data_IF_749698415978
#
_entry.id   IF_749698415978
#
_cell.length_a   1.000
_cell.length_b   1.000
_cell.length_c   1.000
_cell.angle_alpha   90.00
_cell.angle_beta   90.00
_cell.angle_gamma   90.00
#
_symmetry.space_group_name_H-M   'P 1'
#
loop_
_entity.id
_entity.type
_entity.pdbx_description
1 polymer ?
#
# COMPACT_ATOMS: atom_id res chain seq x y z
N UNK A 1 -66.99 -43.27 -8.36
CA UNK A 1 -67.69 -42.69 -9.84
C UNK A 1 -66.03 -42.51 -10.89
N UNK A 2 -65.58 -43.43 -11.45
CA UNK A 2 -66.09 -44.28 -12.24
C UNK A 2 -65.02 -44.01 -13.21
N UNK A 3 -64.08 -44.74 -13.53
CA UNK A 3 -64.07 -45.97 -15.01
C UNK A 3 -63.16 -45.10 -15.84
N UNK A 4 -61.59 -45.43 -16.33
CA UNK A 4 -61.17 -46.83 -16.73
C UNK A 4 -61.07 -46.45 -18.26
N UNK A 5 -60.09 -47.00 -18.93
CA UNK A 5 -59.18 -47.01 -19.91
C UNK A 5 -57.95 -47.75 -20.15
N UNK A 6 -57.83 -49.07 -20.53
CA UNK A 6 -56.77 -49.30 -20.98
C UNK A 6 -56.39 -49.00 -22.70
N UNK A 7 -55.03 -49.79 -23.28
CA UNK A 7 -54.82 -50.53 -24.36
C UNK A 7 -53.31 -50.34 -24.64
N UNK A 8 -52.46 -51.23 -24.73
CA UNK A 8 -51.66 -51.98 -25.66
C UNK A 8 -51.13 -51.48 -26.80
N UNK A 9 -50.22 -50.68 -26.91
CA UNK A 9 -48.78 -51.67 -27.45
C UNK A 9 -48.55 -52.46 -28.80
N UNK A 10 -47.49 -51.89 -28.71
CA UNK A 10 -47.15 -52.62 -30.35
C UNK A 10 -45.10 -52.24 -30.60
N UNK A 11 -44.84 -53.65 -30.41
CA UNK A 11 -43.36 -53.61 -30.69
C UNK A 11 -43.04 -54.14 -31.79
N UNK A 12 -42.13 -53.14 -32.58
CA UNK A 12 -41.08 -53.68 -34.21
C UNK A 12 -39.71 -53.09 -33.74
N UNK A 13 -38.75 -53.82 -34.39
CA UNK A 13 -37.51 -54.40 -34.50
C UNK A 13 -36.31 -53.70 -34.26
N UNK A 14 -35.45 -53.92 -33.77
CA UNK A 14 -33.95 -53.84 -33.81
C UNK A 14 -33.51 -53.75 -34.79
N UNK A 15 -32.72 -52.75 -35.37
CA UNK A 15 -31.66 -52.76 -36.46
C UNK A 15 -30.21 -52.00 -36.10
N UNK A 16 -29.38 -52.89 -36.15
CA UNK A 16 -27.95 -53.04 -35.53
C UNK A 16 -27.33 -52.00 -36.54
N UNK A 17 -26.74 -50.80 -36.99
CA UNK A 17 -25.97 -50.44 -37.82
C UNK A 17 -24.07 -50.33 -36.93
N UNK A 18 -23.82 -50.93 -37.20
CA UNK A 18 -22.15 -50.65 -37.05
C UNK A 18 -21.51 -49.80 -37.52
N UNK A 19 -21.68 -48.61 -36.77
CA UNK A 19 -20.98 -47.64 -37.43
C UNK A 19 -19.24 -47.61 -36.98
N UNK A 20 -18.47 -47.87 -37.29
CA UNK A 20 -16.49 -47.53 -37.28
C UNK A 20 -16.37 -46.40 -36.48
N UNK A 21 -16.06 -45.48 -36.00
CA UNK A 21 -15.32 -44.50 -35.69
C UNK A 21 -13.49 -44.80 -35.36
N UNK A 22 -13.19 -44.08 -36.37
CA UNK A 22 -11.96 -43.91 -36.15
C UNK A 22 -11.49 -42.52 -35.32
N UNK A 23 -10.92 -43.05 -34.17
CA UNK A 23 -10.38 -41.85 -32.99
C UNK A 23 -9.10 -41.14 -33.29
N UNK A 24 -9.30 -39.84 -33.80
CA UNK A 24 -8.64 -38.91 -33.86
C UNK A 24 -8.11 -38.75 -32.59
N UNK A 25 -7.14 -38.86 -32.06
CA UNK A 25 -6.41 -38.31 -30.84
C UNK A 25 -6.21 -36.93 -30.97
N UNK A 26 -7.17 -35.61 -30.87
CA UNK A 26 -6.59 -33.97 -30.36
C UNK A 26 -6.06 -34.38 -29.03
N UNK A 27 -4.44 -34.03 -28.72
CA UNK A 27 -4.25 -33.89 -27.62
C UNK A 27 -4.42 -32.72 -27.16
N UNK A 28 -5.39 -32.97 -25.72
CA UNK A 28 -5.73 -31.63 -25.51
C UNK A 28 -4.59 -31.34 -24.62
N UNK A 29 -3.64 -30.10 -24.52
CA UNK A 29 -3.04 -29.75 -23.33
C UNK A 29 -3.67 -29.06 -22.29
N UNK A 30 -3.70 -29.75 -21.26
CA UNK A 30 -4.86 -29.79 -20.29
C UNK A 30 -3.83 -28.76 -19.51
N UNK A 31 -4.05 -27.33 -19.75
CA UNK A 31 -4.20 -26.44 -18.54
C UNK A 31 -4.86 -26.85 -17.12
N UNK A 32 -3.83 -27.75 -16.84
CA UNK A 32 -4.90 -28.20 -15.33
C UNK A 32 -4.18 -26.91 -14.52
N UNK A 33 -5.56 -26.09 -14.27
CA UNK A 33 -5.44 -24.69 -13.15
C UNK A 33 -4.98 -25.07 -11.81
N UNK A 34 -4.39 -24.53 -10.69
CA UNK A 34 -4.12 -24.66 -9.60
C UNK A 34 -5.00 -25.57 -8.86
N UNK A 35 -4.45 -26.96 -8.71
CA UNK A 35 -5.77 -27.41 -7.73
C UNK A 35 -5.64 -27.02 -6.19
N UNK A 36 -6.80 -27.18 -5.89
CA UNK A 36 -7.21 -26.14 -3.95
C UNK A 36 -6.05 -27.24 -3.29
N UNK A 37 -4.92 -26.46 -3.08
CA UNK A 37 -3.94 -26.66 -2.18
C UNK A 37 -2.24 -27.05 -2.73
N UNK A 38 -2.32 -26.80 -3.64
CA UNK A 38 -1.06 -26.81 -4.37
C UNK A 38 -0.50 -25.16 -4.50
N UNK A 39 1.10 -25.55 -4.05
CA UNK A 39 1.82 -24.16 -3.80
C UNK A 39 2.34 -23.30 -5.05
N UNK A 40 2.14 -21.83 -5.64
CA UNK A 40 2.09 -21.73 -6.90
C UNK A 40 3.17 -20.41 -6.73
N UNK A 41 4.26 -20.85 -6.47
CA UNK A 41 5.49 -20.19 -6.62
C UNK A 41 5.74 -19.97 -7.96
N UNK A 42 5.01 -20.35 -9.34
CA UNK A 42 5.48 -19.55 -10.37
C UNK A 42 4.56 -17.99 -10.58
N UNK A 43 3.44 -18.35 -10.28
CA UNK A 43 2.62 -16.86 -10.09
C UNK A 43 3.34 -15.97 -9.01
N UNK A 44 3.67 -16.30 -7.97
CA UNK A 44 4.39 -15.70 -7.27
C UNK A 44 5.36 -14.88 -7.81
N UNK A 45 6.32 -15.48 -8.00
CA UNK A 45 7.26 -14.83 -9.20
C UNK A 45 6.89 -13.91 -10.38
N UNK A 46 6.15 -14.03 -11.11
CA UNK A 46 5.60 -13.28 -12.11
C UNK A 46 4.86 -12.22 -11.20
N UNK A 47 4.24 -12.20 -10.28
CA UNK A 47 3.76 -11.12 -9.70
C UNK A 47 4.43 -10.18 -9.28
N UNK A 48 5.88 -10.58 -8.56
CA UNK A 48 6.92 -9.50 -8.47
C UNK A 48 7.36 -8.92 -9.50
N UNK A 49 7.67 -10.04 -10.55
CA UNK A 49 8.20 -9.36 -11.75
C UNK A 49 7.65 -8.35 -12.47
N UNK A 50 6.25 -8.24 -12.69
CA UNK A 50 5.46 -7.33 -13.44
C UNK A 50 5.33 -5.98 -12.31
N UNK A 51 6.22 -5.63 -11.27
CA UNK A 51 5.88 -4.94 -10.42
C UNK A 51 7.91 -4.09 -10.56
N UNK A 52 8.87 -5.05 -10.95
CA UNK A 52 10.27 -4.61 -11.30
C UNK A 52 10.29 -3.11 -12.19
N UNK A 53 9.31 -2.79 -13.11
CA UNK A 53 9.71 -2.19 -14.10
C UNK A 53 9.60 -0.60 -13.30
N UNK A 54 9.93 0.64 -13.94
CA UNK A 54 9.80 1.86 -13.70
C UNK A 54 8.37 2.27 -13.89
N UNK A 55 8.21 2.59 -12.69
CA UNK A 55 6.31 2.94 -13.32
C UNK A 55 6.25 4.39 -13.95
N UNK A 56 4.93 4.55 -14.67
CA UNK A 56 4.55 5.61 -15.38
C UNK A 56 3.27 6.48 -15.15
N UNK A 57 3.72 7.39 -15.26
CA UNK A 57 2.78 8.73 -14.23
C UNK A 57 1.32 8.50 -15.66
N UNK A 58 0.20 8.51 -14.68
CA UNK A 58 -0.91 8.61 -15.10
C UNK A 58 -1.63 9.86 -15.31
N UNK A 59 -2.13 10.39 -15.54
CA UNK A 59 -2.92 11.84 -15.08
C UNK A 59 -3.96 11.39 -14.35
N UNK A 60 -4.11 12.17 -13.01
CA UNK A 60 -5.37 11.29 -12.06
C UNK A 60 -6.67 11.90 -12.92
N UNK A 61 -6.26 13.25 -13.56
CA UNK A 61 -7.69 13.91 -13.76
C UNK A 61 -7.51 14.85 -14.95
N UNK A 62 -8.45 16.14 -15.14
CA UNK A 62 -8.69 16.64 -15.71
C UNK A 62 -7.39 17.86 -15.40
N UNK A 63 -6.35 18.56 -16.52
CA UNK A 63 -6.04 20.07 -16.00
C UNK A 63 -6.87 20.59 -15.82
N UNK A 64 -5.75 21.92 -14.62
CA UNK A 64 -6.87 22.97 -14.36
C UNK A 64 -5.20 24.00 -13.81
N UNK A 65 -6.10 25.48 -13.44
CA UNK A 65 -4.99 26.41 -13.06
C UNK A 65 -4.94 26.00 -12.27
N UNK A 66 -4.06 25.40 -11.53
CA UNK A 66 -3.45 25.87 -10.06
C UNK A 66 -2.62 26.76 -9.39
N UNK A 67 -1.77 27.73 -10.36
CA UNK A 67 -0.75 28.44 -10.60
C UNK A 67 -1.67 29.87 -10.22
N UNK A 68 -2.52 30.39 -10.63
CA UNK A 68 -3.09 31.30 -10.51
C UNK A 68 -4.13 31.41 -9.41
N UNK A 69 -4.47 29.98 -8.46
CA UNK A 69 -5.32 29.93 -7.29
C UNK A 69 -4.79 29.49 -6.36
N UNK A 70 -3.43 29.16 -6.43
CA UNK A 70 -3.18 28.66 -5.63
C UNK A 70 -1.95 29.83 -4.72
N UNK A 71 -1.68 30.74 -5.57
CA UNK A 71 -0.12 31.87 -5.07
C UNK A 71 -0.75 32.25 -3.54
N UNK A 72 0.58 31.96 -2.55
CA UNK A 72 0.33 32.97 -1.04
C UNK A 72 -0.73 31.93 -0.26
N UNK A 73 -0.97 31.06 -0.96
CA UNK A 73 -1.76 30.26 -0.09
C UNK A 73 -1.43 29.18 0.86
N UNK A 74 -1.94 28.73 1.75
CA UNK A 74 -0.90 28.39 2.98
C UNK A 74 -1.18 26.75 3.09
N UNK A 75 -1.44 25.92 3.14
CA UNK A 75 -1.54 24.39 3.15
C UNK A 75 -0.77 23.98 4.86
N UNK A 76 -1.91 23.14 5.70
CA UNK A 76 -1.02 22.62 6.61
C UNK A 76 -1.09 21.35 6.74
N UNK A 77 0.11 20.62 7.01
CA UNK A 77 -0.05 19.29 6.78
C UNK A 77 0.21 18.87 8.76
N UNK A 78 -0.44 17.84 9.12
CA UNK A 78 -0.76 17.02 10.35
C UNK A 78 -0.24 15.42 10.20
N UNK A 79 1.02 15.82 10.33
CA UNK A 79 1.09 13.74 10.11
C UNK A 79 0.83 13.08 10.99
N UNK A 80 0.79 11.58 11.08
CA UNK A 80 0.49 10.96 12.06
C UNK A 80 1.96 11.03 13.09
N UNK A 81 2.81 11.18 13.12
CA UNK A 81 4.20 11.62 13.89
C UNK A 81 4.77 12.46 13.39
N UNK A 82 6.10 13.01 13.68
CA UNK A 82 7.30 13.56 12.94
C UNK A 82 7.88 13.10 12.81
N UNK A 83 8.41 11.56 13.41
CA UNK A 83 9.07 10.80 14.02
C UNK A 83 9.56 9.91 13.17
N UNK A 84 9.22 9.53 12.38
CA UNK A 84 9.13 8.09 11.37
C UNK A 84 10.01 9.20 10.15
N UNK A 85 11.03 8.17 9.33
CA UNK A 85 11.87 8.89 8.21
C UNK A 85 11.08 8.66 6.96
N UNK A 86 10.16 8.06 6.99
CA UNK A 86 9.11 7.49 5.79
C UNK A 86 7.98 9.39 5.81
N UNK A 87 7.63 9.74 6.81
CA UNK A 87 6.85 11.05 7.34
C UNK A 87 7.44 12.41 6.32
N UNK A 88 8.31 12.21 7.06
CA UNK A 88 9.46 13.37 6.50
C UNK A 88 10.04 13.07 4.73
N UNK A 89 9.87 11.83 4.63
CA UNK A 89 10.34 12.00 2.76
C UNK A 89 8.80 12.52 2.12
N UNK A 90 7.82 12.43 2.56
CA UNK A 90 6.52 12.43 1.95
C UNK A 90 6.77 13.80 1.92
N UNK A 91 6.14 14.55 3.43
CA UNK A 91 6.41 15.93 3.09
C UNK A 91 7.30 16.86 2.72
N UNK A 92 8.78 15.98 2.22
CA UNK A 92 9.74 16.85 1.19
C UNK A 92 9.35 16.78 -0.01
N UNK A 93 8.08 15.73 -0.61
CA UNK A 93 7.54 16.00 -1.78
C UNK A 93 6.05 16.94 -1.95
N UNK A 94 6.02 16.70 -0.69
CA UNK A 94 4.56 17.96 -0.69
C UNK A 94 5.26 19.03 -0.20
N UNK A 95 6.40 19.27 0.01
CA UNK A 95 6.55 20.76 -0.09
C UNK A 95 7.20 21.43 -1.43
N UNK A 96 7.87 20.63 -2.56
CA UNK A 96 8.10 20.53 -3.78
C UNK A 96 6.94 20.60 -4.37
N UNK A 97 5.84 20.20 -4.04
CA UNK A 97 4.49 20.15 -4.85
C UNK A 97 3.96 21.55 -4.68
N UNK A 98 4.16 22.21 -3.56
CA UNK A 98 3.81 23.89 -2.76
C UNK A 98 4.16 24.83 -3.53
N UNK A 99 5.94 24.69 -3.73
CA UNK A 99 6.86 25.24 -4.24
C UNK A 99 6.40 25.54 -6.03
N UNK A 100 5.68 24.48 -6.70
CA UNK A 100 5.47 24.41 -7.88
C UNK A 100 4.05 25.46 -8.35
N UNK A 101 3.37 25.76 -7.44
CA UNK A 101 2.51 26.65 -7.73
C UNK A 101 2.53 27.90 -7.07
N UNK A 102 3.49 28.42 -6.09
CA UNK A 102 3.69 29.38 -5.64
C UNK A 102 2.82 29.17 -3.87
N UNK A 103 2.60 28.42 -3.41
CA UNK A 103 1.81 27.82 -2.43
C UNK A 103 3.28 27.90 -0.80
N UNK A 104 2.19 27.59 0.06
CA UNK A 104 3.67 27.28 1.50
C UNK A 104 2.63 25.87 1.77
N UNK A 105 3.63 25.02 2.44
CA UNK A 105 3.22 24.10 3.22
C UNK A 105 3.90 24.60 4.57
N UNK A 106 2.94 24.48 5.75
CA UNK A 106 3.43 24.12 6.72
C UNK A 106 2.89 22.92 7.71
N UNK A 107 4.31 22.33 8.37
CA UNK A 107 4.30 20.87 8.74
C UNK A 107 4.21 21.56 10.26
N UNK A 108 2.62 20.82 10.77
CA UNK A 108 2.18 20.69 12.70
C UNK A 108 3.15 19.68 13.00
N UNK A 109 4.40 19.72 13.23
CA UNK A 109 5.07 18.72 14.01
C UNK A 109 4.93 18.20 15.38
N UNK A 110 4.50 16.85 15.54
CA UNK A 110 3.74 16.48 16.62
C UNK A 110 4.74 14.95 16.84
N UNK A 111 4.52 14.36 17.98
CA UNK A 111 4.54 12.94 18.24
C UNK A 111 3.90 11.47 18.53
N UNK A 112 2.49 12.36 17.57
CA UNK A 112 1.76 11.00 17.49
C UNK A 112 0.69 10.80 18.54
N UNK A 113 0.15 11.90 18.79
CA UNK A 113 -0.91 11.73 19.81
C UNK A 113 -2.23 12.49 19.34
N UNK A 114 -3.30 11.88 19.78
CA UNK A 114 -4.57 12.57 19.24
C UNK A 114 -5.36 13.73 19.38
N UNK A 115 -4.56 14.58 20.73
CA UNK A 115 -4.40 15.78 21.30
C UNK A 115 -3.37 16.34 20.41
N UNK A 116 -2.42 16.26 20.13
CA UNK A 116 -1.41 16.94 19.32
C UNK A 116 -2.18 17.32 17.99
N UNK A 117 -2.52 16.11 17.33
CA UNK A 117 -3.65 16.29 16.22
C UNK A 117 -4.32 17.18 16.19
N UNK A 118 -5.58 16.97 17.04
CA UNK A 118 -6.39 17.95 17.42
C UNK A 118 -6.31 19.35 17.68
N UNK A 119 -4.89 19.50 18.52
CA UNK A 119 -4.09 21.33 18.59
C UNK A 119 -3.76 21.56 16.76
N UNK A 120 -3.58 20.77 16.20
CA UNK A 120 -2.81 20.86 14.88
C UNK A 120 -3.78 21.23 14.10
N UNK A 121 -5.14 20.66 14.15
CA UNK A 121 -6.23 21.69 13.28
C UNK A 121 -6.64 22.54 13.84
N UNK A 122 -6.91 22.80 14.97
CA UNK A 122 -7.06 24.04 16.12
C UNK A 122 -5.99 25.01 15.50
N UNK A 123 -4.59 25.00 15.80
CA UNK A 123 -4.06 26.25 14.56
C UNK A 123 -4.53 26.21 13.51
N UNK A 124 -4.30 25.49 12.67
CA UNK A 124 -4.27 25.53 11.12
C UNK A 124 -5.78 26.46 11.10
N UNK A 125 -6.62 26.17 11.76
CA UNK A 125 -7.99 27.11 11.84
C UNK A 125 -7.57 28.55 12.28
N UNK A 126 -7.10 28.80 13.16
CA UNK A 126 -6.59 29.91 14.04
C UNK A 126 -5.76 30.81 12.73
N UNK A 127 -4.69 30.40 12.17
CA UNK A 127 -3.81 30.50 10.96
C UNK A 127 -4.49 30.98 9.72
N UNK A 128 -6.12 30.29 9.35
CA UNK A 128 -7.18 30.42 8.57
C UNK A 128 -6.00 29.73 7.19
N UNK A 129 -5.54 28.46 7.48
CA UNK A 129 -5.31 27.99 6.49
C UNK A 129 -6.10 27.53 5.25
N UNK A 130 -5.71 27.58 3.73
CA UNK A 130 -6.19 27.03 2.64
C UNK A 130 -6.92 25.52 2.18
N UNK A 131 -6.16 24.82 3.34
CA UNK A 131 -6.83 23.39 3.09
C UNK A 131 -5.64 22.81 4.42
N UNK A 132 -6.17 21.65 5.36
CA UNK A 132 -5.75 20.66 6.21
C UNK A 132 -5.16 19.42 5.37
N UNK A 133 -3.97 18.78 5.58
CA UNK A 133 -3.60 17.38 4.98
C UNK A 133 -3.46 16.95 6.67
N UNK A 134 -4.48 16.01 6.40
CA UNK A 134 -3.95 14.26 7.57
C UNK A 134 -3.58 13.32 6.99
N UNK A 135 -2.57 13.16 7.44
CA UNK A 135 -1.75 11.92 6.70
C UNK A 135 -1.25 10.70 8.17
N UNK A 136 -1.86 10.08 7.56
CA UNK A 136 -1.88 8.57 8.11
C UNK A 136 -2.67 8.58 9.79
N UNK A 137 -3.06 9.42 10.02
CA UNK A 137 -3.92 9.51 11.37
C UNK A 137 -5.99 8.57 11.18
N UNK A 138 -5.77 8.08 12.17
CA UNK A 138 -7.74 7.92 11.80
C UNK A 138 -8.31 9.05 12.04
N UNK A 139 -9.31 9.02 10.94
CA UNK A 139 -10.07 10.48 11.05
C UNK A 139 -11.09 10.56 12.45
N UNK A 140 -11.49 8.90 12.32
CA UNK A 140 -12.30 9.06 13.73
C UNK A 140 -12.71 9.65 14.38
N UNK A 141 -11.01 9.48 15.19
CA UNK A 141 -10.64 9.74 16.18
C UNK A 141 -10.83 11.85 16.39
N UNK A 142 -10.80 12.06 15.21
CA UNK A 142 -10.49 13.56 14.53
C UNK A 142 -12.21 14.56 14.44
N UNK A 143 -12.95 13.40 14.26
CA UNK A 143 -14.31 13.75 13.86
C UNK A 143 -14.64 15.42 14.26
N UNK A 144 -14.90 15.34 15.64
CA UNK A 144 -15.08 16.91 16.44
C UNK A 144 -14.75 18.32 15.34
N UNK A 145 -12.90 17.91 15.20
CA UNK A 145 -11.76 18.82 15.08
C UNK A 145 -12.28 18.75 13.42
N UNK A 146 -12.43 18.02 12.84
CA UNK A 146 -12.77 17.94 10.78
C UNK A 146 -13.96 18.96 11.11
N UNK A 147 -15.03 18.69 11.71
CA UNK A 147 -15.94 19.44 11.57
C UNK A 147 -15.77 20.76 11.81
N UNK A 148 -14.93 21.08 12.85
CA UNK A 148 -14.77 22.53 13.01
C UNK A 148 -14.45 23.03 12.01
N UNK A 149 -13.15 22.65 11.18
CA UNK A 149 -12.44 22.61 9.97
C UNK A 149 -13.46 22.91 8.48
N UNK A 150 -14.22 22.36 8.43
CA UNK A 150 -15.07 22.43 7.50
C UNK A 150 -15.95 23.24 8.03
N UNK A 151 -16.39 23.40 9.00
CA UNK A 151 -17.47 24.83 9.49
C UNK A 151 -16.66 26.52 9.30
N UNK A 152 -15.56 26.21 9.54
CA UNK A 152 -14.39 27.42 8.78
C UNK A 152 -14.31 27.28 7.57
N UNK A 153 -14.86 26.45 6.68
CA UNK A 153 -14.83 26.52 5.13
C UNK A 153 -13.15 26.35 4.77
N UNK A 154 -12.87 25.49 6.08
CA UNK A 154 -11.14 24.36 5.15
C UNK A 154 -11.67 23.60 5.24
N UNK A 155 -11.59 22.89 3.95
CA UNK A 155 -11.07 21.53 3.45
C UNK A 155 -10.06 20.79 3.95
N UNK A 156 -10.46 19.55 4.10
CA UNK A 156 -9.81 18.33 5.15
C UNK A 156 -9.14 17.39 3.77
N UNK A 157 -7.95 17.30 3.78
CA UNK A 157 -7.95 15.46 2.76
C UNK A 157 -7.02 15.00 3.92
N UNK A 158 -7.86 13.87 3.45
CA UNK A 158 -7.27 12.23 4.58
C UNK A 158 -6.82 11.37 3.64
N UNK A 159 -5.26 11.39 3.86
CA UNK A 159 -4.43 10.87 3.37
C UNK A 159 -3.75 9.36 3.38
N UNK A 160 -3.81 8.33 3.28
CA UNK A 160 -3.28 7.25 2.97
C UNK A 160 -4.24 6.50 4.57
N UNK A 161 -5.31 6.63 4.28
CA UNK A 161 -6.38 5.72 5.65
C UNK A 161 -7.16 5.12 5.00
N UNK A 162 -7.12 4.66 3.73
CA UNK A 162 -8.18 3.26 3.11
C UNK A 162 -7.55 3.35 2.29
N UNK A 163 -7.29 1.90 1.57
CA UNK A 163 -6.83 1.14 0.27
C UNK A 163 -7.41 1.42 -0.91
N UNK A 164 -6.50 1.02 -1.93
CA UNK A 164 -7.35 1.29 -3.61
C UNK A 164 -8.79 1.02 -3.67
N UNK A 165 -9.79 2.20 -4.28
CA UNK A 165 -10.99 1.32 -4.62
C UNK A 165 -12.19 1.51 -3.77
N UNK A 166 -11.26 1.64 -1.98
CA UNK A 166 -12.48 2.17 -0.91
C UNK A 166 -12.54 3.17 -1.21
N UNK A 167 -13.93 3.46 -0.50
CA UNK A 167 -14.50 4.90 -0.68
C UNK A 167 -13.47 5.61 0.74
N UNK A 168 -13.44 6.68 1.03
CA UNK A 168 -13.04 7.80 2.28
C UNK A 168 -14.40 7.19 3.25
N UNK A 169 -13.44 7.60 4.54
CA UNK A 169 -14.30 6.95 5.36
C UNK A 169 -15.07 7.87 6.35
N UNK A 170 -15.92 7.31 6.72
CA UNK A 170 -16.96 7.99 7.12
C UNK A 170 -17.21 7.73 8.50
N UNK A 171 -18.31 8.59 9.17
CA UNK A 171 -19.20 8.45 10.78
C UNK A 171 -20.18 7.42 10.27
N UNK A 172 -20.68 6.79 11.28
CA UNK A 172 -21.36 6.02 11.95
C UNK A 172 -22.69 6.44 10.80
N UNK A 173 -22.77 7.73 10.59
CA UNK A 173 -24.21 7.70 9.45
C UNK A 173 -24.00 8.22 8.12
N UNK A 174 -22.91 7.58 7.54
CA UNK A 174 -22.03 7.49 6.24
C UNK A 174 -21.72 9.05 5.58
N UNK A 175 -21.27 10.44 6.78
CA UNK A 175 -21.05 11.43 7.07
C UNK A 175 -19.07 11.20 6.25
N UNK A 176 -18.63 11.63 5.11
CA UNK A 176 -17.64 11.36 5.10
C UNK A 176 -16.41 12.35 6.04
N UNK A 177 -15.26 11.63 6.35
CA UNK A 177 -14.51 12.21 7.14
C UNK A 177 -13.57 13.24 6.16
N UNK A 178 -13.83 14.71 5.49
CA UNK A 178 -12.98 15.49 5.07
C UNK A 178 -13.57 15.84 4.24
N UNK A 179 -12.93 16.12 3.17
CA UNK A 179 -13.44 16.74 2.17
C UNK A 179 -12.76 15.85 0.51
N UNK A 180 -11.95 15.52 0.92
CA UNK A 180 -11.64 14.00 0.28
C UNK A 180 -10.26 13.18 0.87
N UNK A 181 -10.14 12.17 -0.13
CA UNK A 181 -9.21 11.07 0.23
C UNK A 181 -7.95 10.67 -0.97
N UNK A 182 -7.28 10.52 -0.03
CA UNK A 182 -5.85 9.65 -1.07
C UNK A 182 -5.76 8.82 -0.96
N UNK A 183 -6.09 7.54 -0.90
CA UNK A 183 -6.04 6.33 -0.87
C UNK A 183 -4.22 5.51 -1.02
N UNK A 184 -4.15 4.39 -0.40
CA UNK A 184 -2.66 4.25 -0.11
C UNK A 184 -2.73 2.74 -0.69
N UNK A 185 -2.05 1.83 -1.66
CA UNK A 185 -1.61 0.71 -2.26
C UNK A 185 -1.33 -0.32 -1.40
N UNK A 186 -2.10 -0.10 -0.41
CA UNK A 186 -1.98 -1.47 0.83
C UNK A 186 -2.09 -2.99 0.81
N UNK A 187 -2.86 -3.13 0.14
CA UNK A 187 -3.57 -4.76 -0.47
C UNK A 187 -2.87 -4.73 -1.45
N UNK A 188 -2.02 -4.05 -2.09
CA UNK A 188 -1.34 -4.60 -3.23
C UNK A 188 0.49 -5.03 -2.94
N UNK A 189 0.63 -3.85 -1.74
CA UNK A 189 1.68 -4.54 -1.21
C UNK A 189 1.94 -5.47 -0.44
N UNK A 190 1.02 -5.67 0.06
CA UNK A 190 0.57 -6.96 1.37
C UNK A 190 0.50 -8.43 0.59
N UNK A 191 0.02 -8.41 -0.64
CA UNK A 191 0.49 -9.11 -1.92
C UNK A 191 1.63 -9.29 -2.24
N UNK A 192 2.44 -8.34 -2.76
CA UNK A 192 3.54 -8.41 -2.98
C UNK A 192 4.50 -9.12 -2.08
N UNK A 193 4.36 -8.40 -1.00
CA UNK A 193 4.96 -9.08 0.78
C UNK A 193 5.11 -10.59 0.61
N UNK A 194 4.00 -10.79 0.14
CA UNK A 194 3.47 -12.52 0.68
C UNK A 194 4.14 -13.02 -0.66
N UNK A 195 3.86 -12.57 -1.82
CA UNK A 195 4.10 -13.52 -3.47
C UNK A 195 6.21 -13.24 -3.09
N UNK A 196 6.46 -12.60 -2.13
CA UNK A 196 8.23 -12.23 -2.46
C UNK A 196 8.67 -13.54 -1.41
N UNK A 197 8.11 -13.46 -0.22
CA UNK A 197 8.10 -14.72 1.01
C UNK A 197 8.39 -15.86 0.31
N UNK A 198 6.50 -16.26 -0.64
CA UNK A 198 6.32 -17.54 -1.32
C UNK A 198 7.71 -17.79 -2.50
N UNK A 199 8.18 -17.14 -3.31
CA UNK A 199 9.23 -16.76 -4.01
C UNK A 199 10.50 -17.27 -3.32
N UNK A 200 11.11 -16.31 -2.47
CA UNK A 200 12.22 -16.87 -1.94
C UNK A 200 11.99 -17.56 -1.05
N UNK A 201 11.10 -18.48 -0.23
CA UNK A 201 11.47 -19.65 0.42
C UNK A 201 10.74 -21.22 -0.59
N UNK A 202 10.81 -20.83 -2.11
CA UNK A 202 10.60 -21.82 -2.76
C UNK A 202 8.91 -22.49 -2.25
N UNK A 203 7.88 -21.98 -1.93
CA UNK A 203 6.58 -22.59 -0.99
C UNK A 203 6.67 -22.86 0.30
N UNK A 204 7.68 -22.12 1.25
CA UNK A 204 7.85 -22.42 2.32
C UNK A 204 8.54 -21.74 3.76
N UNK A 205 7.42 -20.94 3.01
CA UNK A 205 7.50 -19.75 3.91
C UNK A 205 7.38 -19.95 5.57
N UNK A 206 7.98 -20.06 6.59
CA UNK A 206 7.41 -19.63 7.75
C UNK A 206 7.76 -17.85 8.55
N UNK A 207 6.20 -17.23 8.16
CA UNK A 207 6.57 -15.93 8.04
C UNK A 207 6.05 -15.33 9.50
N UNK A 208 7.43 -14.46 10.05
CA UNK A 208 7.00 -14.08 11.36
C UNK A 208 6.72 -12.29 10.83
N UNK A 209 5.33 -11.81 10.65
CA UNK A 209 4.71 -10.50 10.25
C UNK A 209 4.54 -9.52 11.38
N UNK A 210 5.22 -8.17 11.42
CA UNK A 210 5.60 -7.37 12.50
C UNK A 210 4.48 -6.27 12.05
N UNK A 211 2.98 -5.95 12.78
CA UNK A 211 2.41 -5.44 12.02
C UNK A 211 2.21 -4.04 13.23
N UNK A 212 1.39 -3.16 12.83
CA UNK A 212 0.72 -1.65 13.78
C UNK A 212 -0.74 -1.49 13.82
N UNK A 213 -1.68 -1.80 14.53
CA UNK A 213 -2.63 -2.07 14.22
C UNK A 213 -3.50 -0.58 14.71
N UNK A 214 -2.51 0.14 15.43
CA UNK A 214 -2.71 1.50 15.72
C UNK A 214 -2.97 2.82 14.48
N UNK A 215 -2.00 1.85 12.82
CA UNK A 215 -2.51 2.27 11.47
C UNK A 215 -3.35 1.56 10.91
N UNK A 216 -4.79 2.71 10.43
CA UNK A 216 -5.83 2.50 9.71
C UNK A 216 -4.98 1.22 8.60
N UNK A 217 -3.88 1.71 7.84
CA UNK A 217 -3.39 1.39 6.60
C UNK A 217 -3.05 -0.26 6.64
N UNK A 218 -3.11 -0.79 7.88
CA UNK A 218 -2.64 -2.19 8.57
C UNK A 218 -3.93 -3.14 8.37
N UNK A 219 -4.62 -2.47 8.38
CA UNK A 219 -6.02 -3.30 8.01
C UNK A 219 -6.13 -4.06 6.34
N UNK A 220 -6.37 -3.47 5.48
CA UNK A 220 -6.02 -3.80 3.57
C UNK A 220 -4.95 -4.00 3.27
N UNK A 221 -3.51 -3.75 3.92
CA UNK A 221 -2.37 -4.41 3.77
C UNK A 221 -2.18 -5.94 4.24
N UNK A 222 -2.65 -5.94 5.48
CA UNK A 222 -2.57 -7.48 6.48
C UNK A 222 -3.90 -8.79 5.18
N UNK A 223 -5.04 -7.65 4.84
CA UNK A 223 -6.00 -8.91 4.20
C UNK A 223 -4.85 -8.93 2.72
N UNK A 224 -4.46 -8.46 1.93
CA UNK A 224 -3.78 -8.41 0.81
C UNK A 224 -2.48 -9.30 1.05
N UNK A 225 -1.66 -9.36 2.06
CA UNK A 225 -0.89 -10.33 2.94
C UNK A 225 -1.22 -11.90 2.80
N UNK A 226 -2.30 -11.72 3.99
CA UNK A 226 -3.36 -12.94 4.54
C UNK A 226 -4.48 -14.08 3.21
N UNK A 227 -4.75 -13.11 2.48
CA UNK A 227 -5.20 -13.54 1.23
C UNK A 227 -4.50 -14.54 -0.07
N UNK A 228 -3.15 -13.22 -0.42
CA UNK A 228 -2.64 -13.80 -0.87
C UNK A 228 -1.35 -14.84 -0.50
N UNK A 229 -1.22 -15.51 1.01
CA UNK A 229 -0.79 -16.62 1.83
C UNK A 229 -1.67 -17.84 1.05
N UNK A 230 -3.17 -17.31 1.75
CA UNK A 230 -3.88 -18.74 1.42
C UNK A 230 -4.24 -19.41 0.07
N UNK A 231 -4.38 -18.36 -0.36
CA UNK A 231 -4.55 -18.54 -2.08
C UNK A 231 -3.61 -19.23 -3.03
N UNK A 232 -1.76 -18.57 -2.72
CA UNK A 232 -0.41 -19.06 -3.28
C UNK A 232 -0.02 -20.35 -2.57
N UNK A 233 0.22 -20.42 -1.11
CA UNK A 233 0.71 -20.69 -0.23
C UNK A 233 -0.03 -21.48 1.15
N UNK A 234 -1.12 -22.13 1.18
CA UNK A 234 -2.16 -22.71 1.99
C UNK A 234 -0.88 -23.41 2.98
N UNK A 235 -0.21 -24.01 2.60
CA UNK A 235 1.18 -24.93 3.46
C UNK A 235 2.28 -24.05 4.49
N UNK A 236 2.06 -22.54 3.81
CA UNK A 236 2.84 -21.61 4.74
C UNK A 236 1.87 -21.06 5.89
N UNK A 237 3.18 -20.64 7.09
CA UNK A 237 2.95 -20.26 8.25
C UNK A 237 2.78 -19.02 8.29
N UNK A 238 2.10 -18.00 8.52
CA UNK A 238 2.00 -16.42 9.39
C UNK A 238 1.60 -16.43 10.41
N UNK A 239 3.13 -16.23 11.60
CA UNK A 239 2.40 -15.56 12.40
C UNK A 239 2.45 -13.75 12.48
N UNK A 240 1.75 -13.29 13.14
CA UNK A 240 1.58 -11.63 13.81
C UNK A 240 1.93 -11.27 14.50
N UNK A 241 2.92 -10.09 14.67
CA UNK A 241 3.48 -9.70 15.86
C UNK A 241 2.99 -8.08 16.28
N UNK A 242 1.94 -7.86 16.60
CA UNK A 242 1.41 -6.16 16.45
C UNK A 242 2.43 -5.56 17.55
N UNK A 243 2.89 -4.79 17.01
CA UNK A 243 3.65 -3.62 17.68
C UNK A 243 3.29 -2.15 17.74
N UNK A 244 2.43 -1.32 18.24
CA UNK A 244 1.66 -0.25 18.14
C UNK A 244 3.22 0.69 17.92
N UNK A 245 2.75 2.19 17.20
CA UNK A 245 3.50 2.65 16.47
C UNK A 245 4.94 3.21 17.89
N UNK A 246 4.42 4.17 18.75
CA UNK A 246 5.23 4.43 19.65
C UNK A 246 5.92 3.48 20.55
N UNK A 247 5.74 2.31 20.33
CA UNK A 247 6.89 1.60 20.94
C UNK A 247 7.15 0.62 20.43
N UNK A 248 7.79 0.87 18.64
CA UNK A 248 8.64 0.45 18.02
C UNK A 248 10.22 0.33 18.70
N UNK A 249 10.52 1.62 18.69
CA UNK A 249 12.07 1.50 19.47
C UNK A 249 12.20 0.65 20.87
N UNK A 250 11.14 0.61 21.07
CA UNK A 250 11.25 0.06 22.54
C UNK A 250 11.16 -1.79 22.86
N UNK A 251 10.22 -2.21 21.66
CA UNK A 251 9.45 -3.12 21.78
C UNK A 251 9.48 -4.42 20.65
N UNK A 252 10.20 -3.53 19.38
CA UNK A 252 10.48 -4.73 18.15
C UNK A 252 11.65 -5.79 18.34
N UNK A 253 12.34 -4.96 18.51
CA UNK A 253 13.77 -5.70 18.69
C UNK A 253 13.81 -7.43 19.53
N UNK A 254 13.51 -6.56 20.52
CA UNK A 254 12.97 -7.45 21.80
C UNK A 254 12.14 -8.83 21.77
N UNK A 255 11.66 -8.55 20.86
CA UNK A 255 10.07 -9.75 20.79
C UNK A 255 9.91 -10.39 19.18
N UNK A 256 10.88 -9.59 18.55
CA UNK A 256 11.20 -10.25 17.05
C UNK A 256 12.36 -11.31 17.69
N UNK A 257 13.55 -10.80 18.65
CA UNK A 257 14.49 -11.53 19.24
C UNK A 257 13.98 -13.38 19.83
N UNK A 258 12.78 -13.14 20.70
CA UNK A 258 12.12 -13.79 21.54
C UNK A 258 11.33 -14.75 20.50
N UNK A 259 11.02 -14.56 19.80
CA UNK A 259 10.13 -14.87 18.33
C UNK A 259 10.72 -16.14 17.36
N UNK A 260 11.80 -15.65 17.25
CA UNK A 260 13.32 -16.22 16.52
C UNK A 260 13.85 -17.28 17.09
N UNK A 261 13.80 -17.19 18.79
CA UNK A 261 14.65 -18.00 19.49
C UNK A 261 13.77 -19.37 19.66
N UNK A 262 12.77 -19.38 20.19
CA UNK A 262 11.48 -19.28 20.57
C UNK A 262 10.94 -20.79 19.23
N UNK A 263 10.89 -20.20 17.96
CA UNK A 263 11.01 -20.88 16.78
C UNK A 263 11.75 -20.72 15.61
N UNK A 264 12.73 -21.90 15.28
CA UNK A 264 13.57 -22.10 14.75
C UNK A 264 13.61 -21.92 13.28
N UNK A 265 12.38 -22.16 12.54
CA UNK A 265 11.23 -22.47 11.31
C UNK A 265 11.17 -21.17 10.71
N UNK A 266 10.95 -20.09 11.39
CA UNK A 266 11.17 -19.03 10.81
C UNK A 266 12.38 -18.28 10.02
N UNK A 267 11.82 -18.11 8.79
CA UNK A 267 12.91 -18.19 7.38
C UNK A 267 12.49 -17.08 6.74
N UNK A 268 11.38 -15.99 7.00
CA UNK A 268 11.25 -14.90 6.86
C UNK A 268 10.49 -14.16 7.66
N UNK A 269 11.29 -12.63 7.92
CA UNK A 269 10.28 -11.50 8.54
C UNK A 269 9.37 -10.76 7.83
N UNK A 270 8.49 -10.67 8.17
CA UNK A 270 8.27 -9.12 6.98
C UNK A 270 7.54 -8.09 8.22
N UNK A 271 8.65 -7.09 8.48
CA UNK A 271 8.11 -6.08 8.70
C UNK A 271 6.98 -4.91 7.65
N UNK A 272 5.41 -4.62 8.46
CA UNK A 272 4.49 -4.51 7.24
C UNK A 272 4.97 -2.92 6.47
N UNK A 273 6.18 -2.32 7.21
CA UNK A 273 6.65 -1.14 6.86
C UNK A 273 7.93 -1.34 7.41
N UNK A 274 8.82 -0.33 6.02
CA UNK A 274 9.93 -0.81 5.84
C UNK A 274 10.97 -0.03 6.82
N UNK A 275 10.27 0.95 7.65
CA UNK A 275 10.87 1.58 8.66
C UNK A 275 10.93 1.07 10.06
N UNK A 276 10.05 -0.11 10.36
CA UNK A 276 10.03 -1.33 11.39
C UNK A 276 11.97 -1.97 11.22
N UNK A 277 12.34 -1.84 10.05
CA UNK A 277 13.48 -2.52 9.71
C UNK A 277 14.63 -2.71 10.51
N UNK A 278 14.83 -1.30 10.78
CA UNK A 278 15.63 -0.61 11.94
C UNK A 278 15.87 -1.67 13.09
N UNK A 279 14.50 -1.54 13.49
CA UNK A 279 14.50 -2.60 15.11
C UNK A 279 14.76 -4.07 14.74
N UNK A 280 14.42 -4.51 13.67
CA UNK A 280 14.31 -6.01 13.31
C UNK A 280 15.79 -6.19 12.96
N UNK A 281 16.87 -5.73 12.20
CA UNK A 281 17.99 -6.01 12.18
C UNK A 281 19.21 -6.51 13.47
N UNK A 282 19.07 -5.65 13.96
CA UNK A 282 19.76 -6.14 15.28
C UNK A 282 19.23 -7.09 16.11
N UNK A 283 17.83 -7.35 15.53
CA UNK A 283 17.13 -8.71 16.40
C UNK A 283 17.71 -10.36 16.35
N UNK A 284 17.80 -10.00 14.75
CA UNK A 284 18.22 -11.36 13.68
C UNK A 284 19.97 -11.32 13.89
N UNK A 285 20.49 -10.29 14.34
CA UNK A 285 22.15 -10.88 14.59
C UNK A 285 22.09 -11.41 16.07
N UNK A 286 21.78 -10.38 17.01
CA UNK A 286 21.32 -11.31 18.08
C UNK A 286 20.68 -12.41 18.84
N UNK A 287 20.10 -12.68 17.77
CA UNK A 287 19.44 -14.11 18.02
C UNK A 287 20.58 -15.26 16.84
N UNK A 288 21.30 -14.64 16.47
CA UNK A 288 21.90 -15.45 15.46
C UNK A 288 21.37 -16.33 13.89
N UNK A 289 20.34 -15.46 13.76
CA UNK A 289 19.76 -15.68 12.76
C UNK A 289 20.17 -14.75 11.11
N UNK A 290 20.58 -13.81 11.17
CA UNK A 290 21.06 -13.19 10.02
C UNK A 290 20.91 -13.72 8.62
N UNK A 291 21.82 -15.25 8.88
CA UNK A 291 22.25 -16.41 7.57
C UNK A 291 21.44 -16.82 7.41
N UNK A 292 20.05 -17.04 7.71
CA UNK A 292 18.84 -18.11 7.78
C UNK A 292 17.51 -17.29 7.63
N UNK A 293 17.43 -16.34 7.90
CA UNK A 293 16.10 -15.42 7.75
C UNK A 293 16.43 -13.84 6.85
N UNK A 294 15.55 -13.73 6.29
CA UNK A 294 15.31 -12.67 4.85
C UNK A 294 14.47 -12.00 5.50
N UNK A 295 14.55 -10.45 5.21
CA UNK A 295 13.50 -9.65 5.43
C UNK A 295 12.91 -8.96 4.00
N UNK A 296 11.57 -9.06 3.66
CA UNK A 296 10.71 -8.41 2.74
C UNK A 296 9.73 -7.25 3.74
N UNK A 297 9.58 -6.09 2.95
CA UNK A 297 9.22 -5.42 3.27
C UNK A 297 8.27 -4.03 2.60
N UNK A 298 7.61 -2.51 3.05
CA UNK A 298 6.72 -2.01 2.41
C UNK A 298 7.29 -0.43 2.43
N UNK A 299 7.53 0.50 1.59
CA UNK A 299 7.63 1.49 1.55
C UNK A 299 8.36 2.02 0.58
N UNK A 300 9.44 1.48 0.61
CA UNK A 300 10.55 2.11 -0.34
C UNK A 300 11.24 3.21 0.13
N UNK A 301 11.83 3.84 1.60
CA UNK A 301 12.48 4.57 1.82
C UNK A 301 13.96 4.66 2.10
N UNK A 302 13.94 6.31 1.47
CA UNK A 302 16.20 5.60 1.04
C UNK A 302 16.98 4.71 1.92
N UNK A 303 16.52 5.26 3.35
CA UNK A 303 17.96 4.33 4.05
C UNK A 303 17.33 2.81 4.04
N UNK A 304 16.36 2.11 3.51
CA UNK A 304 16.01 0.69 3.49
C UNK A 304 16.37 0.26 2.45
N UNK A 305 16.48 1.32 0.98
CA UNK A 305 16.92 1.15 -0.09
C UNK A 305 19.00 0.50 0.14
N UNK A 306 19.32 1.64 0.86
CA UNK A 306 20.83 1.40 1.31
C UNK A 306 20.80 0.47 1.84
N UNK A 307 20.44 -0.05 2.94
CA UNK A 307 20.51 -1.26 3.62
C UNK A 307 20.38 -2.45 2.50
N UNK A 308 19.68 -2.54 1.46
CA UNK A 308 19.26 -3.50 0.53
C UNK A 308 20.87 -3.89 -0.37
N UNK A 309 21.39 -2.04 -0.67
CA UNK A 309 22.65 -1.91 -1.27
C UNK A 309 23.42 -2.36 -1.18
N UNK A 310 23.98 -2.16 0.67
CA UNK A 310 24.87 -2.88 1.29
C UNK A 310 25.02 -4.47 1.30
N UNK A 311 23.64 -4.68 0.74
CA UNK A 311 23.79 -6.13 0.87
C UNK A 311 23.66 -6.92 2.41
N UNK A 312 22.83 -7.70 2.31
CA UNK A 312 21.79 -8.00 3.89
C UNK A 312 20.76 -9.20 3.74
N UNK A 313 20.17 -8.91 5.15
CA UNK A 313 19.04 -9.25 4.91
C UNK A 313 17.33 -9.32 4.54
N UNK A 314 17.70 -7.68 4.46
CA UNK A 314 16.86 -7.20 3.49
C UNK A 314 17.19 -7.33 2.07
N UNK A 315 16.27 -7.83 1.33
CA UNK A 315 16.52 -8.58 0.33
C UNK A 315 15.28 -8.28 -0.56
N UNK A 316 14.30 -7.40 -0.30
CA UNK A 316 12.84 -6.77 -1.27
C UNK A 316 12.54 -5.55 -0.54
N UNK A 317 12.02 -5.14 -1.00
CA UNK A 317 11.27 -3.39 -0.66
C UNK A 317 9.72 -3.49 -1.68
N UNK A 318 8.93 -3.75 -1.43
CA UNK A 318 7.63 -3.11 -2.21
C UNK A 318 7.71 -1.50 -2.20
N UNK A 319 8.64 -1.42 -3.33
CA UNK A 319 8.62 0.81 -2.72
C UNK A 319 7.68 1.53 -3.55
N UNK A 320 6.82 2.62 -2.86
CA UNK A 320 6.23 3.72 -3.64
C UNK A 320 7.13 4.72 -3.52
N UNK A 321 6.81 5.69 -4.34
CA UNK A 321 7.94 7.29 -4.37
C UNK A 321 7.25 8.02 -3.58
N UNK A 322 8.09 8.21 -2.36
CA UNK A 322 7.06 9.16 -1.62
C UNK A 322 7.40 10.50 -1.96
N UNK A 323 8.32 11.00 -2.67
CA UNK A 323 7.77 12.47 -3.34
C UNK A 323 6.44 12.20 -4.52
N UNK A 324 6.59 11.38 -5.36
CA UNK A 324 4.91 11.22 -5.72
C UNK A 324 3.87 11.16 -4.95
N UNK A 325 4.26 10.73 -3.44
CA UNK A 325 2.92 10.50 -2.91
C UNK A 325 2.46 11.77 -2.07
N UNK A 326 3.67 12.61 -2.08
CA UNK A 326 3.89 13.86 -1.64
C UNK A 326 2.59 14.76 -2.56
N UNK A 327 3.24 15.09 -3.88
CA UNK A 327 2.80 15.56 -5.29
C UNK A 327 1.59 15.02 -5.42
N UNK A 328 1.15 14.16 -5.17
CA UNK A 328 -0.63 13.38 -5.44
C UNK A 328 -1.64 13.95 -4.28
N UNK A 329 -0.83 13.68 -2.68
CA UNK A 329 -1.37 14.76 -1.48
C UNK A 329 -2.06 15.98 -1.85
N UNK A 330 -0.71 16.64 -2.25
CA UNK A 330 -1.19 18.36 -3.08
C UNK A 330 -2.15 18.32 -3.65
N UNK A 331 -1.66 17.25 -4.96
CA UNK A 331 -3.12 17.61 -5.85
C UNK A 331 -4.18 17.63 -5.69
N UNK A 332 -4.65 16.66 -4.73
CA UNK A 332 -6.20 16.76 -3.94
C UNK A 332 -6.14 18.38 -3.25
N UNK A 333 -5.42 18.75 -2.49
CA UNK A 333 -5.51 19.99 -1.73
C UNK A 333 -5.68 20.97 -2.62
N UNK A 334 -4.96 21.03 -3.67
CA UNK A 334 -4.77 22.48 -5.22
C UNK A 334 -6.14 22.07 -5.55
N UNK A 335 -6.65 21.28 -6.20
CA UNK A 335 -8.05 20.72 -6.98
C UNK A 335 -9.37 21.50 -5.80
N UNK A 336 -9.19 21.26 -4.23
CA UNK A 336 -10.29 21.64 -3.77
C UNK A 336 -9.86 23.30 -3.36
N UNK A 337 -9.13 23.74 -3.06
CA UNK A 337 -9.03 25.21 -3.00
C UNK A 337 -9.15 25.80 -4.34
N UNK A 338 -8.54 25.44 -5.56
CA UNK A 338 -8.70 25.71 -6.92
C UNK A 338 -10.37 25.74 -7.30
N UNK A 339 -11.16 25.22 -6.38
CA UNK A 339 -12.64 24.83 -6.66
C UNK A 339 -12.99 23.58 -7.60
N UNK A 340 -12.02 23.02 -7.66
CA UNK A 340 -12.24 21.53 -8.79
C UNK A 340 -12.84 20.65 -8.30
N UNK A 341 -13.33 19.33 -9.07
CA UNK A 341 -13.65 18.21 -8.42
C UNK A 341 -12.37 17.72 -7.70
N UNK A 342 -12.50 16.94 -6.27
CA UNK A 342 -10.96 16.08 -6.27
C UNK A 342 -11.68 14.62 -6.81
N UNK A 343 -10.24 13.85 -7.16
CA UNK A 343 -10.08 12.60 -7.72
C UNK A 343 -10.12 11.73 -6.58
N UNK A 344 -10.92 10.90 -6.64
CA UNK A 344 -10.72 9.31 -5.46
C UNK A 344 -10.08 8.43 -5.99
N UNK A 345 -9.62 8.18 -7.26
CA UNK A 345 -8.50 7.18 -7.30
C UNK A 345 -7.07 7.33 -7.88
N UNK A 346 -6.75 8.98 -7.16
CA UNK A 346 -5.43 8.86 -6.83
C UNK A 346 -4.62 8.29 -6.05
N UNK A 347 -3.95 7.10 -6.75
CA UNK A 347 -2.83 6.73 -5.58
C UNK A 347 -1.78 6.46 -6.51
N UNK A 348 -0.32 6.09 -5.83
CA UNK A 348 0.97 5.70 -5.99
C UNK A 348 1.09 4.33 -6.83
N UNK A 349 1.81 4.32 -7.84
CA UNK A 349 2.16 3.33 -8.34
C UNK A 349 2.94 2.48 -6.98
N UNK A 350 3.28 1.33 -7.05
CA UNK A 350 4.15 0.35 -6.67
C UNK A 350 5.41 0.03 -7.72
N UNK A 351 6.94 0.13 -7.05
CA UNK A 351 7.89 -0.58 -7.68
C UNK A 351 8.61 -1.38 -6.54
N UNK A 352 8.42 -2.82 -7.18
CA UNK A 352 9.00 -4.19 -5.96
C UNK A 352 10.70 -3.71 -6.51
N UNK A 353 11.56 -3.26 -5.48
CA UNK A 353 13.00 -3.32 -5.40
C UNK A 353 13.64 -4.69 -4.82
N UNK A 354 14.34 -5.04 -5.59
CA UNK A 354 15.25 -6.50 -5.15
C UNK A 354 16.90 -6.20 -5.41
N UNK A 355 18.07 -7.11 -5.36
CA UNK A 355 19.22 -7.17 -5.60
C UNK A 355 19.03 -6.82 -6.95
N UNK A 356 18.69 -7.29 -8.20
CA UNK A 356 18.87 -7.25 -9.66
C UNK A 356 18.37 -5.51 -9.65
N UNK A 357 17.61 -4.63 -9.16
CA UNK A 357 17.18 -3.10 -9.60
C UNK A 357 17.68 -2.02 -8.42
N UNK A 358 18.01 -2.61 -7.60
CA UNK A 358 18.08 -1.52 -6.04
C UNK A 358 18.91 -0.40 -6.49
N UNK A 359 19.79 -0.42 -7.10
CA UNK A 359 20.84 0.30 -7.58
C UNK A 359 20.50 1.32 -8.55
N UNK A 360 18.92 1.42 -8.88
CA UNK A 360 18.38 2.41 -9.79
C UNK A 360 18.06 3.43 -9.07
N UNK A 361 17.38 2.82 -7.59
CA UNK A 361 17.43 4.38 -6.35
C UNK A 361 18.80 5.60 -6.06
N UNK A 362 19.41 5.15 -6.80
CA UNK A 362 21.01 5.76 -7.08
C UNK A 362 21.83 5.11 -5.89
N UNK A 363 23.38 6.10 -6.29
CA UNK A 363 24.13 5.63 -4.89
C UNK A 363 24.72 6.87 -4.21
N UNK A 364 24.31 7.25 -3.03
CA UNK A 364 23.49 6.35 -2.43
C UNK A 364 21.88 6.85 -2.51
N UNK A 365 20.90 5.77 -2.22
CA UNK A 365 19.53 5.92 -2.65
C UNK A 365 19.33 7.30 -2.65
N UNK A 366 18.46 7.99 -3.03
CA UNK A 366 17.45 9.54 -3.29
C UNK A 366 16.37 9.16 -2.86
N UNK A 367 15.22 9.53 -2.19
CA UNK A 367 13.59 9.34 -2.19
C UNK A 367 13.08 9.59 -3.24
N UNK A 368 13.54 10.20 -4.21
CA UNK A 368 12.44 10.41 -5.38
C UNK A 368 13.25 9.40 -6.99
N UNK A 369 14.20 8.42 -6.71
CA UNK A 369 15.10 7.84 -7.51
C UNK A 369 14.58 6.20 -7.84
N UNK A 370 14.79 6.02 -8.89
CA UNK A 370 13.93 4.30 -8.82
C UNK A 370 12.60 4.08 -9.59
N UNK A 371 12.58 5.55 -9.45
CA UNK A 371 10.79 5.53 -9.95
C UNK A 371 10.59 6.57 -10.77
N UNK A 372 11.70 7.08 -11.86
CA UNK A 372 11.14 7.87 -12.84
C UNK A 372 10.62 9.40 -12.15
N UNK A 373 10.81 10.21 -12.97
CA UNK A 373 10.42 11.36 -12.92
C UNK A 373 9.25 12.06 -13.76
N UNK A 374 8.31 11.32 -14.61
CA UNK A 374 7.37 11.73 -15.08
C UNK A 374 6.19 12.15 -14.71
N UNK A 375 6.32 11.86 -13.12
CA UNK A 375 5.23 12.36 -12.63
C UNK A 375 5.56 13.99 -12.60
N UNK A 376 6.50 14.60 -12.09
CA UNK A 376 6.77 15.78 -11.86
C UNK A 376 6.16 16.84 -13.02
N UNK A 377 6.75 16.28 -14.25
CA UNK A 377 6.42 16.39 -15.48
C UNK A 377 5.07 17.12 -15.74
N UNK A 378 4.06 15.33 -15.33
CA UNK A 378 3.10 15.48 -15.53
C UNK A 378 1.80 15.94 -14.74
N UNK A 379 2.41 16.31 -13.85
CA UNK A 379 1.77 17.13 -12.56
C UNK A 379 1.65 18.44 -12.60
N UNK A 380 3.16 19.35 -13.29
CA UNK A 380 3.27 20.60 -14.08
C UNK A 380 2.09 21.06 -14.89
N UNK A 381 2.25 19.44 -15.82
CA UNK A 381 1.38 19.88 -16.68
C UNK A 381 -0.27 20.13 -16.59
N UNK A 382 -0.31 18.98 -15.65
CA UNK A 382 -2.05 19.01 -14.85
C UNK A 382 -1.75 20.25 -14.34
N UNK A 383 -1.11 20.81 -13.46
CA UNK A 383 -1.92 22.18 -13.03
C UNK A 383 -1.16 23.65 -13.72
N UNK A 384 -1.22 23.23 -14.50
CA UNK A 384 -1.14 24.43 -15.62
C UNK A 384 0.34 25.62 -15.44
N UNK A 385 1.57 24.66 -15.00
CA UNK A 385 2.65 25.19 -14.54
C UNK A 385 3.86 24.63 -15.09
N UNK A 386 4.72 25.72 -15.47
CA UNK A 386 5.93 25.19 -16.84
C UNK A 386 5.89 25.01 -17.83
N UNK A 387 4.69 26.04 -18.66
CA UNK A 387 4.37 26.66 -19.95
C UNK A 387 5.28 27.86 -20.36
#
# INVERSE_FOLDING_TARGET
>A
MGVGGSARGAAAPILIVLLALLVAGCGGTDTAGPSAGSVDVAGARAQIAAFAAIPRFVAPGPAFDAASKLRGKTIFEIPITSEVPFVGAVEHGMKEAAVEVGAELVVYSNQGTPSQWAQGIRTAISQRAAAITLFAQDPGVLGPQIDQATKAGIPVIVVRTTGEGEDCQADAHGKPYGTTCVPGPFEQAGRLEADWAISKSNGKADALVITSNDARSTTPLMRGLRDEFSRRCPACTVTALDVPIPQWASRIGTAVQSALVRDRKINVVIPIYDSMSQFVLPALRAAGAADRVMIGTFNGTAFVLKLMQEGGVVAMDAGEDLSWLGWAAMDQAFRVIAGEKPVRSEHTPLRVFDDGNVGDAGHPPRQDAGYGHGYVDGYRKLWGVGG
#
